data_IF_353390038166
#
_entry.id   IF_353390038166
#
_cell.length_a   1.000
_cell.length_b   1.000
_cell.length_c   1.000
_cell.angle_alpha   90.00
_cell.angle_beta   90.00
_cell.angle_gamma   90.00
#
_symmetry.space_group_name_H-M   'P 1'
#
loop_
_entity.id
_entity.type
_entity.pdbx_description
1 polymer ?
#
# COMPACT_ATOMS: atom_id res chain seq x y z
N UNK A 1 8.82 -40.56 -14.94
CA UNK A 1 7.89 -40.68 -15.92
C UNK A 1 7.52 -39.16 -16.29
N UNK A 2 7.76 -39.53 -18.23
CA UNK A 2 7.45 -38.21 -19.01
C UNK A 2 5.89 -37.64 -18.58
N UNK A 3 6.12 -36.51 -18.50
CA UNK A 3 4.76 -36.03 -18.63
C UNK A 3 4.82 -35.22 -20.18
N UNK A 4 3.31 -35.58 -21.08
CA UNK A 4 3.40 -35.45 -22.52
C UNK A 4 2.35 -34.51 -22.42
N UNK A 5 2.71 -33.20 -22.53
CA UNK A 5 1.68 -31.86 -22.92
C UNK A 5 1.19 -32.30 -24.58
N UNK A 6 -0.23 -32.20 -24.33
CA UNK A 6 -1.35 -32.63 -25.35
C UNK A 6 -1.13 -30.93 -25.60
N UNK A 7 -0.62 -30.46 -27.21
CA UNK A 7 -0.96 -29.16 -27.53
C UNK A 7 -2.00 -29.11 -28.14
N UNK A 8 -3.19 -27.57 -28.07
CA UNK A 8 -4.04 -27.49 -28.77
C UNK A 8 -3.86 -26.24 -30.02
N UNK A 9 -3.93 -26.32 -30.94
CA UNK A 9 -3.52 -25.60 -31.75
C UNK A 9 -4.96 -24.40 -32.11
N UNK A 10 -4.56 -22.87 -32.75
CA UNK A 10 -6.16 -22.34 -33.18
C UNK A 10 -5.28 -22.19 -34.64
N UNK A 11 -5.97 -22.67 -35.81
CA UNK A 11 -5.93 -22.86 -36.87
C UNK A 11 -7.27 -21.56 -37.55
N UNK A 12 -6.33 -20.41 -38.02
CA UNK A 12 -7.12 -20.04 -39.52
C UNK A 12 -8.46 -19.17 -39.45
N UNK A 13 -8.78 -18.19 -39.30
CA UNK A 13 -9.36 -17.21 -40.48
C UNK A 13 -8.83 -15.98 -40.57
N UNK A 14 -8.58 -15.92 -42.01
CA UNK A 14 -7.84 -15.00 -42.92
C UNK A 14 -8.86 -14.56 -43.73
N UNK A 15 -8.74 -12.79 -43.87
CA UNK A 15 -9.13 -11.97 -45.01
C UNK A 15 -10.73 -11.66 -45.18
N UNK A 16 -10.89 -10.42 -45.08
CA UNK A 16 -11.67 -9.87 -46.13
C UNK A 16 -11.17 -8.05 -46.21
N UNK A 17 -10.59 -7.21 -47.52
CA UNK A 17 -9.92 -6.40 -47.58
C UNK A 17 -11.18 -5.42 -48.21
N UNK A 18 -11.54 -4.15 -47.82
CA UNK A 18 -11.78 -3.16 -48.76
C UNK A 18 -11.66 -1.75 -48.00
N UNK A 19 -10.70 -0.48 -49.21
CA UNK A 19 -10.94 -0.02 -49.77
C UNK A 19 -12.17 1.02 -50.09
N UNK A 20 -11.45 2.44 -49.43
CA UNK A 20 -12.80 3.35 -49.78
C UNK A 20 -11.91 4.68 -49.68
N UNK A 21 -10.93 4.97 -50.52
CA UNK A 21 -10.52 6.41 -50.99
C UNK A 21 -11.87 7.12 -51.86
N UNK A 22 -11.97 8.13 -50.73
CA UNK A 22 -12.93 9.26 -51.48
C UNK A 22 -11.98 10.66 -51.34
N UNK A 23 -11.82 11.50 -51.95
CA UNK A 23 -11.91 12.59 -52.09
C UNK A 23 -13.24 13.34 -52.34
N UNK A 24 -13.46 14.88 -51.68
CA UNK A 24 -14.24 15.36 -51.62
C UNK A 24 -13.42 16.72 -51.72
N UNK A 25 -13.31 17.30 -52.58
CA UNK A 25 -13.08 19.11 -52.79
C UNK A 25 -14.40 19.97 -52.75
N UNK A 26 -13.69 20.77 -52.09
CA UNK A 26 -14.73 22.22 -52.68
C UNK A 26 -16.05 22.53 -52.27
N UNK A 27 -16.42 23.17 -51.52
CA UNK A 27 -17.29 24.54 -51.86
C UNK A 27 -16.99 25.79 -51.56
N UNK A 28 -16.32 26.68 -52.29
CA UNK A 28 -16.53 28.31 -51.59
C UNK A 28 -17.82 29.15 -51.91
N UNK A 29 -18.63 30.06 -50.70
CA UNK A 29 -19.03 30.93 -50.61
C UNK A 29 -19.40 31.43 -49.66
N UNK A 30 -19.35 32.88 -49.47
CA UNK A 30 -20.09 33.91 -49.93
C UNK A 30 -20.85 34.65 -48.61
N UNK A 31 -20.15 35.53 -47.85
CA UNK A 31 -20.92 36.47 -46.98
C UNK A 31 -19.76 37.97 -46.71
N UNK A 32 -20.38 38.53 -47.65
CA UNK A 32 -20.95 39.94 -47.51
C UNK A 32 -20.42 40.95 -45.99
N UNK A 33 -19.58 41.82 -46.76
CA UNK A 33 -19.59 42.98 -45.52
C UNK A 33 -21.01 43.37 -45.62
N UNK A 34 -21.66 44.42 -44.68
CA UNK A 34 -22.67 45.41 -44.92
C UNK A 34 -21.39 46.64 -44.55
N UNK A 35 -21.02 47.97 -45.65
CA UNK A 35 -21.18 48.64 -45.49
C UNK A 35 -22.14 49.84 -44.10
N UNK A 36 -21.45 50.69 -43.32
CA UNK A 36 -22.12 51.96 -43.34
C UNK A 36 -21.09 53.03 -43.25
N UNK A 37 -20.52 53.71 -43.49
CA UNK A 37 -20.10 55.54 -43.23
C UNK A 37 -21.78 55.81 -42.68
N UNK A 38 -21.21 56.78 -42.21
CA UNK A 38 -21.96 57.76 -41.44
C UNK A 38 -21.40 58.73 -40.67
N UNK A 39 -20.72 59.96 -40.45
CA UNK A 39 -20.56 60.62 -39.45
C UNK A 39 -21.28 61.43 -38.69
N UNK A 40 -21.19 61.97 -37.61
CA UNK A 40 -21.65 63.66 -36.82
C UNK A 40 -20.89 63.73 -35.84
N UNK A 41 -20.62 65.08 -35.82
CA UNK A 41 -19.45 65.39 -34.68
C UNK A 41 -20.60 66.25 -33.47
N UNK A 42 -19.55 66.42 -32.44
CA UNK A 42 -20.11 66.99 -31.30
C UNK A 42 -20.90 66.63 -30.82
N UNK A 43 -20.53 66.04 -29.05
CA UNK A 43 -21.20 66.44 -27.89
C UNK A 43 -20.46 66.31 -26.55
N UNK A 44 -19.97 67.51 -25.90
CA UNK A 44 -20.44 67.60 -24.50
C UNK A 44 -19.00 66.38 -23.54
N UNK A 45 -17.96 66.86 -23.36
CA UNK A 45 -17.48 66.65 -21.80
C UNK A 45 -18.82 67.12 -20.55
N UNK A 46 -18.96 65.48 -20.17
CA UNK A 46 -19.30 65.89 -18.93
C UNK A 46 -18.45 64.66 -17.68
N UNK A 47 -18.17 64.93 -16.67
CA UNK A 47 -17.69 64.39 -15.79
C UNK A 47 -18.19 63.23 -15.22
N UNK A 48 -17.61 62.13 -15.19
CA UNK A 48 -15.88 61.84 -14.32
C UNK A 48 -16.76 61.09 -12.99
N UNK A 49 -16.69 60.18 -12.87
CA UNK A 49 -16.08 59.53 -11.82
C UNK A 49 -17.72 58.92 -10.93
N UNK A 50 -17.80 57.72 -11.68
CA UNK A 50 -19.17 56.97 -11.29
C UNK A 50 -18.77 54.85 -11.45
N UNK A 51 -18.34 55.20 -12.80
CA UNK A 51 -18.41 53.41 -13.20
C UNK A 51 -17.04 52.74 -13.05
N UNK A 52 -16.40 53.07 -12.58
CA UNK A 52 -15.48 51.99 -12.30
C UNK A 52 -15.05 51.50 -11.23
N UNK A 53 -16.03 51.78 -9.84
CA UNK A 53 -16.48 51.01 -8.54
C UNK A 53 -17.08 49.60 -9.25
N UNK A 54 -18.06 49.71 -9.73
CA UNK A 54 -18.81 48.49 -9.84
C UNK A 54 -18.19 47.21 -10.91
N UNK A 55 -17.02 47.70 -11.22
CA UNK A 55 -16.26 46.49 -12.32
C UNK A 55 -15.44 45.91 -11.33
N UNK A 56 -14.60 46.74 -9.97
CA UNK A 56 -13.53 46.04 -9.12
C UNK A 56 -14.13 45.01 -8.35
N UNK A 57 -15.60 45.39 -8.11
CA UNK A 57 -16.59 44.30 -6.60
C UNK A 57 -16.98 43.12 -7.59
N UNK A 58 -17.17 43.09 -9.48
CA UNK A 58 -17.70 41.97 -9.77
C UNK A 58 -16.27 40.86 -10.22
N UNK A 59 -15.34 41.47 -10.10
CA UNK A 59 -14.00 40.69 -10.54
C UNK A 59 -13.13 40.26 -9.41
N UNK A 60 -13.52 40.74 -8.33
CA UNK A 60 -13.04 40.12 -6.58
C UNK A 60 -14.06 38.75 -6.09
N UNK A 61 -15.85 39.08 -6.98
CA UNK A 61 -16.18 37.65 -6.51
C UNK A 61 -16.24 36.90 -7.44
N UNK A 62 -15.59 36.51 -8.86
CA UNK A 62 -14.85 35.77 -9.49
C UNK A 62 -13.77 34.77 -9.19
N UNK A 63 -12.67 35.65 -8.79
CA UNK A 63 -11.29 35.05 -7.82
C UNK A 63 -11.66 34.24 -6.70
N UNK A 64 -12.76 34.64 -5.87
CA UNK A 64 -12.55 33.92 -4.80
C UNK A 64 -13.51 32.80 -4.66
N UNK A 65 -14.81 32.53 -6.25
CA UNK A 65 -15.01 31.53 -6.56
C UNK A 65 -14.24 30.23 -7.14
N UNK A 66 -13.02 30.58 -8.24
CA UNK A 66 -12.04 29.69 -8.29
C UNK A 66 -10.85 29.47 -7.27
N UNK A 67 -10.40 30.09 -6.57
CA UNK A 67 -10.03 30.15 -5.02
C UNK A 67 -10.57 28.28 -4.35
N UNK A 68 -12.20 28.61 -4.03
CA UNK A 68 -12.94 28.04 -3.43
C UNK A 68 -13.19 26.29 -4.30
N UNK A 69 -13.30 26.46 -5.72
CA UNK A 69 -13.54 25.30 -6.44
C UNK A 69 -12.41 24.21 -6.38
N UNK A 70 -11.11 25.18 -6.42
CA UNK A 70 -9.87 24.36 -6.22
C UNK A 70 -9.27 23.47 -4.86
N UNK A 71 -9.49 24.06 -3.59
CA UNK A 71 -9.84 23.47 -2.41
C UNK A 71 -10.71 22.66 -2.21
N UNK A 72 -12.21 22.79 -3.10
CA UNK A 72 -13.13 21.26 -2.74
C UNK A 72 -12.63 20.39 -4.12
N UNK A 73 -11.89 20.79 -5.16
CA UNK A 73 -11.21 19.48 -5.54
C UNK A 73 -10.45 18.56 -4.44
N UNK A 74 -9.53 19.31 -3.80
CA UNK A 74 -8.93 18.24 -2.95
C UNK A 74 -9.47 17.66 -1.99
N UNK A 75 -10.39 18.43 -1.48
CA UNK A 75 -11.42 17.45 -0.45
C UNK A 75 -11.86 16.32 -0.68
N UNK A 76 -12.64 16.35 -1.89
CA UNK A 76 -13.19 15.52 -3.02
C UNK A 76 -12.33 14.71 -2.88
N UNK A 77 -10.74 14.31 -3.45
CA UNK A 77 -10.16 13.59 -3.37
C UNK A 77 -9.81 12.92 -2.24
N UNK A 78 -9.73 13.79 -1.36
CA UNK A 78 -9.69 13.12 -0.11
C UNK A 78 -10.61 12.39 0.39
N UNK A 79 -11.99 12.82 0.39
CA UNK A 79 -12.98 12.08 0.69
C UNK A 79 -13.03 10.54 -0.25
N UNK A 80 -13.12 10.75 -2.01
CA UNK A 80 -12.70 9.57 -2.59
C UNK A 80 -11.38 8.68 -2.05
N UNK A 81 -10.66 8.82 -1.60
CA UNK A 81 -9.69 8.18 -0.91
C UNK A 81 -10.20 7.12 -0.05
N UNK A 82 -10.53 8.17 1.28
CA UNK A 82 -11.17 7.03 2.51
C UNK A 82 -12.44 6.40 2.10
N UNK A 83 -13.33 6.88 0.68
CA UNK A 83 -14.33 6.04 0.87
C UNK A 83 -13.83 4.72 -0.38
N UNK A 84 -12.76 4.96 -1.01
CA UNK A 84 -11.84 3.76 -1.28
C UNK A 84 -11.26 2.43 -0.47
N UNK A 85 -10.75 3.46 0.36
CA UNK A 85 -10.35 2.81 1.68
C UNK A 85 -11.14 1.85 2.72
N UNK A 86 -12.32 2.26 2.99
CA UNK A 86 -13.36 1.83 3.46
C UNK A 86 -13.95 1.26 2.86
N UNK A 87 -14.35 1.24 1.73
CA UNK A 87 -15.49 0.10 1.18
C UNK A 87 -14.85 -1.04 0.53
N UNK A 88 -14.14 -1.01 -0.42
CA UNK A 88 -13.07 -1.45 -1.35
C UNK A 88 -12.34 -2.59 -0.78
N UNK A 89 -11.07 -1.44 0.46
CA UNK A 89 -9.91 -2.65 0.65
C UNK A 89 -10.60 -3.32 2.16
N UNK A 90 -10.78 -2.36 3.00
CA UNK A 90 -11.31 -3.03 4.18
C UNK A 90 -13.02 -4.05 4.05
N UNK A 91 -13.67 -3.37 3.43
CA UNK A 91 -15.21 -4.00 2.77
C UNK A 91 -13.92 -5.58 1.91
N UNK A 92 -13.52 -5.64 1.18
CA UNK A 92 -13.04 -6.91 0.34
C UNK A 92 -12.72 -7.78 1.56
N UNK A 93 -11.26 -7.09 2.06
CA UNK A 93 -11.00 -8.01 2.95
C UNK A 93 -11.57 -8.36 4.22
N UNK A 94 -12.98 -7.93 4.40
CA UNK A 94 -13.94 -8.41 5.53
C UNK A 94 -14.52 -9.64 4.57
N UNK A 95 -15.12 -9.58 3.74
CA UNK A 95 -15.70 -10.33 3.03
C UNK A 95 -14.47 -11.46 2.37
N UNK A 96 -13.84 -11.10 2.34
CA UNK A 96 -12.62 -12.38 2.42
C UNK A 96 -12.38 -12.94 3.64
N UNK A 97 -12.45 -12.38 4.97
CA UNK A 97 -12.66 -13.25 6.30
C UNK A 97 -13.82 -13.78 6.76
N UNK A 98 -15.06 -13.00 6.00
CA UNK A 98 -16.24 -14.37 6.38
C UNK A 98 -16.35 -15.43 4.97
N UNK A 99 -16.02 -15.02 4.12
CA UNK A 99 -15.76 -16.72 3.07
C UNK A 99 -14.59 -17.80 3.54
N UNK A 100 -13.63 -17.20 4.45
CA UNK A 100 -12.59 -17.84 5.00
C UNK A 100 -13.60 -18.81 5.92
N UNK A 101 -14.16 -17.81 7.37
CA UNK A 101 -14.99 -18.54 8.26
C UNK A 101 -15.65 -19.56 7.56
N UNK A 102 -16.77 -19.76 6.83
CA UNK A 102 -17.32 -20.13 6.07
C UNK A 102 -17.07 -21.62 5.07
N UNK A 103 -15.24 -20.79 5.03
CA UNK A 103 -14.77 -22.28 4.13
C UNK A 103 -14.29 -23.10 5.16
N UNK A 104 -13.64 -22.52 6.21
CA UNK A 104 -13.13 -23.55 7.81
C UNK A 104 -14.43 -24.43 7.91
N UNK A 105 -15.36 -23.73 8.75
CA UNK A 105 -16.72 -24.74 8.86
C UNK A 105 -16.95 -25.43 7.83
N UNK A 106 -17.18 -25.24 6.52
CA UNK A 106 -17.20 -26.58 5.98
C UNK A 106 -16.16 -27.80 5.33
N UNK A 107 -15.12 -27.28 5.60
CA UNK A 107 -13.75 -28.00 5.79
C UNK A 107 -14.05 -29.03 7.09
N UNK A 108 -14.31 -28.65 8.00
CA UNK A 108 -14.24 -29.44 9.17
C UNK A 108 -15.42 -29.86 9.44
N UNK A 109 -16.86 -29.48 8.60
CA UNK A 109 -18.03 -30.45 8.18
C UNK A 109 -17.68 -31.90 7.55
N UNK A 110 -16.83 -31.22 6.46
CA UNK A 110 -15.98 -32.23 5.47
C UNK A 110 -15.20 -33.69 6.32
N UNK A 111 -14.52 -33.01 7.19
CA UNK A 111 -13.66 -34.04 7.48
C UNK A 111 -14.45 -34.95 9.17
N UNK A 112 -15.31 -34.51 9.21
CA UNK A 112 -16.51 -35.35 10.14
C UNK A 112 -16.69 -36.37 9.60
N UNK A 113 -16.44 -37.66 9.34
CA UNK A 113 -17.21 -38.59 8.22
C UNK A 113 -18.76 -39.10 8.67
N UNK A 114 -18.72 -39.00 9.81
CA UNK A 114 -20.23 -38.94 10.83
C UNK A 114 -19.90 -38.54 12.14
N UNK A 115 -21.13 -37.40 11.72
CA UNK A 115 -21.44 -36.80 13.33
C UNK A 115 -21.87 -37.08 14.10
N UNK A 116 -22.48 -38.52 14.09
CA UNK A 116 -23.10 -39.49 14.88
C UNK A 116 -22.38 -40.28 15.53
N UNK A 117 -21.09 -40.77 15.54
CA UNK A 117 -20.04 -41.63 15.82
C UNK A 117 -19.26 -40.46 16.75
N UNK A 118 -19.35 -39.48 16.70
CA UNK A 118 -18.54 -38.46 17.60
C UNK A 118 -17.89 -38.81 18.78
N UNK A 119 -17.03 -39.15 19.30
CA UNK A 119 -16.73 -39.49 20.32
C UNK A 119 -16.93 -38.25 21.30
N UNK A 120 -17.09 -38.41 22.94
CA UNK A 120 -17.94 -37.10 23.67
C UNK A 120 -16.74 -35.96 23.39
N UNK A 121 -15.24 -36.19 23.95
CA UNK A 121 -14.30 -35.62 23.57
C UNK A 121 -14.42 -34.83 22.15
N UNK A 122 -14.66 -35.45 21.07
CA UNK A 122 -14.59 -34.71 20.05
C UNK A 122 -15.67 -33.60 20.18
N UNK A 123 -16.56 -33.79 20.19
CA UNK A 123 -17.67 -32.88 20.30
C UNK A 123 -17.36 -31.66 21.27
N UNK A 124 -16.55 -31.90 21.95
CA UNK A 124 -16.37 -30.74 23.17
C UNK A 124 -15.41 -29.71 22.22
N UNK A 125 -14.26 -30.35 21.62
CA UNK A 125 -13.27 -29.59 20.80
C UNK A 125 -14.35 -28.64 19.52
N UNK A 126 -14.81 -29.23 18.66
CA UNK A 126 -15.46 -28.99 18.06
C UNK A 126 -17.06 -27.89 18.38
N UNK A 127 -17.54 -27.90 19.46
CA UNK A 127 -18.01 -27.01 20.11
C UNK A 127 -17.64 -25.58 20.80
N UNK A 128 -15.93 -26.10 20.96
CA UNK A 128 -15.04 -24.72 21.29
C UNK A 128 -14.93 -24.40 19.74
N UNK A 129 -13.80 -24.98 18.88
CA UNK A 129 -14.26 -24.57 17.33
C UNK A 129 -14.67 -23.88 16.51
N UNK A 130 -16.61 -23.65 16.71
CA UNK A 130 -17.81 -23.28 16.74
C UNK A 130 -17.91 -21.91 17.59
N UNK A 131 -17.58 -21.89 18.60
CA UNK A 131 -17.59 -20.83 19.44
C UNK A 131 -16.39 -19.81 19.30
N UNK A 132 -15.30 -20.52 18.89
CA UNK A 132 -14.08 -19.25 18.29
C UNK A 132 -14.68 -18.75 16.64
N UNK A 133 -15.42 -19.68 15.55
CA UNK A 133 -15.72 -18.83 14.73
C UNK A 133 -16.87 -17.92 14.99
N UNK A 134 -17.96 -18.27 15.70
CA UNK A 134 -19.01 -17.11 15.83
C UNK A 134 -18.51 -16.02 16.80
N UNK A 135 -17.20 -16.08 17.30
CA UNK A 135 -16.75 -15.02 18.27
C UNK A 135 -16.08 -13.80 17.10
N UNK A 136 -15.41 -14.63 15.61
CA UNK A 136 -14.72 -13.83 14.54
C UNK A 136 -15.80 -13.37 13.81
N UNK A 137 -16.69 -14.04 13.97
CA UNK A 137 -18.30 -14.03 12.80
C UNK A 137 -18.93 -12.08 13.23
N UNK A 138 -18.90 -12.20 14.75
CA UNK A 138 -19.37 -10.91 15.30
C UNK A 138 -18.73 -10.10 15.60
N UNK A 139 -16.69 -10.26 15.71
CA UNK A 139 -16.04 -9.41 15.43
C UNK A 139 -16.30 -8.75 13.68
N UNK A 140 -15.75 -8.60 12.78
CA UNK A 140 -16.21 -8.75 11.21
C UNK A 140 -17.36 -8.38 10.61
N UNK A 141 -18.64 -8.58 11.44
CA UNK A 141 -19.85 -8.05 11.35
C UNK A 141 -19.45 -6.60 11.40
N UNK A 142 -20.76 -5.93 10.26
CA UNK A 142 -21.07 -4.17 9.76
C UNK A 142 -22.60 -3.94 10.36
N UNK A 143 -22.26 -3.05 11.59
CA UNK A 143 -23.22 -2.08 11.57
C UNK A 143 -22.98 -0.83 10.61
N UNK A 144 -24.18 0.00 10.72
CA UNK A 144 -24.05 0.84 9.77
C UNK A 144 -22.83 2.27 10.25
N UNK A 145 -22.96 2.34 11.64
CA UNK A 145 -22.58 2.88 12.21
C UNK A 145 -20.45 2.52 12.37
N UNK A 146 -20.53 1.19 12.01
CA UNK A 146 -18.73 0.60 11.67
C UNK A 146 -18.41 0.85 10.08
N UNK A 147 -19.04 1.20 9.27
CA UNK A 147 -18.95 1.84 8.33
C UNK A 147 -18.32 3.21 8.08
N UNK A 148 -18.81 3.93 8.99
CA UNK A 148 -17.97 5.36 9.26
C UNK A 148 -16.47 5.27 10.30
N UNK A 149 -16.28 4.77 11.05
CA UNK A 149 -15.88 3.66 11.97
C UNK A 149 -14.21 3.35 10.80
N UNK A 150 -14.82 2.78 10.27
CA UNK A 150 -14.24 1.89 8.80
C UNK A 150 -13.27 3.68 7.87
N UNK A 151 -13.65 4.49 7.71
CA UNK A 151 -12.89 5.59 8.00
C UNK A 151 -11.67 5.48 8.22
N UNK A 152 -11.51 5.35 9.74
CA UNK A 152 -9.98 4.86 10.39
C UNK A 152 -10.03 3.19 10.60
N UNK A 153 -9.91 2.95 9.89
CA UNK A 153 -9.67 1.30 9.83
C UNK A 153 -8.21 1.09 10.34
N UNK A 154 -7.79 0.01 10.42
CA UNK A 154 -6.54 -0.17 10.82
C UNK A 154 -6.08 -1.83 10.19
N UNK A 155 -7.13 -2.11 10.41
CA UNK A 155 -6.77 -4.01 10.11
C UNK A 155 -6.56 -4.64 11.27
N UNK A 156 -6.48 -3.83 12.73
CA UNK A 156 -6.48 -4.91 14.05
C UNK A 156 -7.50 -6.38 13.82
N UNK A 157 -8.92 -5.55 14.01
CA UNK A 157 -9.86 -6.72 13.96
C UNK A 157 -9.93 -7.41 12.84
N UNK A 158 -9.70 -7.17 11.81
CA UNK A 158 -9.30 -8.49 10.49
C UNK A 158 -8.15 -9.31 11.00
N UNK A 159 -7.29 -8.82 11.61
CA UNK A 159 -5.63 -9.61 12.12
C UNK A 159 -6.18 -10.86 13.31
N UNK A 160 -7.02 -9.66 14.47
CA UNK A 160 -7.55 -10.63 15.43
C UNK A 160 -8.49 -11.71 15.06
N UNK A 161 -9.40 -11.70 14.31
CA UNK A 161 -9.83 -12.57 13.49
C UNK A 161 -9.27 -13.98 12.60
N UNK A 162 -8.51 -13.57 11.82
CA UNK A 162 -7.52 -14.21 11.05
C UNK A 162 -6.93 -15.03 12.25
N UNK A 163 -6.22 -15.00 13.05
CA UNK A 163 -5.83 -15.80 14.50
C UNK A 163 -6.69 -16.66 14.71
N UNK A 164 -7.79 -16.55 15.49
CA UNK A 164 -9.10 -17.03 16.03
C UNK A 164 -9.70 -18.30 14.63
N UNK A 165 -9.31 -17.75 13.78
CA UNK A 165 -9.76 -18.57 11.98
C UNK A 165 -8.59 -19.71 12.49
N UNK A 166 -7.48 -19.41 12.60
CA UNK A 166 -5.62 -20.48 12.75
C UNK A 166 -6.31 -20.73 13.87
N UNK A 167 -6.51 -20.60 15.22
CA UNK A 167 -6.48 -21.24 16.02
C UNK A 167 -7.63 -22.38 16.06
N UNK A 168 -8.66 -22.02 15.50
CA UNK A 168 -9.88 -22.68 15.05
C UNK A 168 -9.67 -24.15 14.23
N UNK A 169 -8.75 -23.80 13.36
CA UNK A 169 -8.24 -24.59 12.54
C UNK A 169 -7.28 -25.38 13.24
N UNK A 170 -6.14 -25.55 14.07
CA UNK A 170 -5.40 -26.30 14.70
C UNK A 170 -6.11 -26.97 15.84
N UNK A 171 -6.92 -26.64 16.07
CA UNK A 171 -7.89 -27.59 17.22
C UNK A 171 -8.59 -28.20 16.73
N UNK A 172 -9.68 -27.98 15.64
CA UNK A 172 -10.28 -29.26 14.52
C UNK A 172 -9.44 -30.11 14.37
N UNK A 173 -7.70 -30.00 13.85
CA UNK A 173 -6.64 -30.89 13.36
C UNK A 173 -6.60 -32.02 14.64
N UNK A 174 -6.81 -31.92 15.98
CA UNK A 174 -7.27 -32.68 17.24
C UNK A 174 -8.41 -33.68 16.99
N UNK A 175 -9.27 -33.55 16.53
CA UNK A 175 -10.70 -34.09 16.40
C UNK A 175 -10.66 -34.57 14.71
N UNK A 176 -9.71 -34.44 13.80
CA UNK A 176 -9.83 -35.05 12.57
C UNK A 176 -9.81 -36.69 12.73
N UNK A 177 -10.41 -37.38 11.80
CA UNK A 177 -10.13 -38.81 11.98
C UNK A 177 -8.92 -39.13 10.53
N UNK A 178 -8.52 -40.21 11.04
CA UNK A 178 -7.38 -40.77 10.50
C UNK A 178 -7.18 -40.66 8.54
N UNK A 179 -8.26 -41.19 7.99
CA UNK A 179 -7.81 -40.99 6.66
C UNK A 179 -8.20 -39.11 6.04
N UNK A 180 -8.88 -38.25 6.56
CA UNK A 180 -8.72 -36.27 6.69
C UNK A 180 -7.26 -36.01 7.46
N UNK A 181 -6.65 -36.57 8.24
CA UNK A 181 -5.54 -36.17 8.63
C UNK A 181 -4.30 -36.74 7.55
N UNK A 182 -4.07 -37.53 7.27
CA UNK A 182 -3.35 -37.83 5.90
C UNK A 182 -3.28 -37.20 5.20
N UNK A 183 -4.79 -36.69 4.30
CA UNK A 183 -5.16 -35.67 3.66
C UNK A 183 -4.88 -34.28 3.79
N UNK A 184 -4.93 -33.91 5.03
CA UNK A 184 -4.38 -32.58 5.33
C UNK A 184 -2.71 -32.73 5.29
N UNK A 185 -2.29 -33.93 6.42
CA UNK A 185 -0.46 -33.77 6.29
C UNK A 185 -0.30 -33.98 5.08
N UNK A 186 -0.27 -34.08 3.85
CA UNK A 186 -0.16 -34.06 2.27
C UNK A 186 0.05 -32.96 2.01
N UNK A 187 -1.44 -31.81 2.17
CA UNK A 187 -1.23 -30.98 1.86
C UNK A 187 -0.36 -29.66 2.81
N UNK A 188 0.11 -30.32 3.92
CA UNK A 188 0.71 -29.54 4.50
C UNK A 188 2.28 -29.16 3.96
N UNK A 189 2.68 -30.63 3.51
CA UNK A 189 3.81 -31.64 2.91
C UNK A 189 4.14 -30.25 1.51
N UNK A 190 2.90 -29.73 0.78
CA UNK A 190 2.85 -28.78 -0.52
C UNK A 190 2.90 -27.50 0.14
N UNK A 191 2.55 -27.06 1.00
CA UNK A 191 2.34 -25.50 2.21
C UNK A 191 3.89 -25.17 2.06
N UNK A 192 4.73 -26.24 2.39
CA UNK A 192 6.03 -26.20 3.20
C UNK A 192 6.50 -25.12 2.06
N UNK A 193 6.24 -24.42 0.94
CA UNK A 193 6.91 -23.67 0.08
C UNK A 193 6.71 -22.31 0.70
N UNK A 194 5.75 -21.94 1.40
CA UNK A 194 4.95 -20.90 2.25
C UNK A 194 6.18 -20.50 3.59
N UNK A 195 6.72 -21.03 4.01
CA UNK A 195 7.60 -21.35 4.68
C UNK A 195 9.25 -20.34 4.31
N UNK A 196 9.96 -19.92 5.19
CA UNK A 196 11.59 -19.22 5.12
C UNK A 196 12.17 -20.70 4.82
N UNK A 197 13.02 -21.03 4.07
CA UNK A 197 14.15 -21.93 3.84
C UNK A 197 14.72 -22.79 5.19
N UNK A 198 15.07 -22.09 6.49
CA UNK A 198 15.71 -22.64 7.41
C UNK A 198 14.34 -23.46 8.11
N UNK A 199 13.03 -22.62 8.29
CA UNK A 199 11.75 -23.38 9.00
C UNK A 199 10.95 -24.32 8.35
N UNK A 200 11.51 -24.75 6.63
CA UNK A 200 11.30 -25.31 6.04
C UNK A 200 12.25 -27.15 5.81
N UNK A 201 13.82 -26.77 6.05
CA UNK A 201 14.12 -27.77 7.01
C UNK A 201 13.59 -28.75 7.63
N UNK A 202 13.65 -28.09 8.96
CA UNK A 202 13.11 -28.24 10.46
C UNK A 202 11.70 -29.05 10.03
N UNK A 203 10.84 -28.80 9.08
CA UNK A 203 9.23 -29.78 9.10
C UNK A 203 9.09 -30.80 8.10
N UNK A 204 9.88 -30.67 7.37
CA UNK A 204 10.21 -31.81 6.06
C UNK A 204 10.38 -33.40 6.71
N UNK A 205 11.20 -33.56 7.47
CA UNK A 205 11.34 -34.90 7.89
C UNK A 205 9.89 -35.33 8.85
N UNK A 206 9.58 -34.52 9.77
CA UNK A 206 8.31 -34.81 11.10
C UNK A 206 7.40 -34.95 10.22
N UNK A 207 6.73 -33.65 9.08
CA UNK A 207 5.60 -34.37 8.00
C UNK A 207 5.71 -35.77 7.45
N UNK A 208 6.95 -35.77 7.06
CA UNK A 208 6.58 -37.23 6.16
C UNK A 208 6.75 -38.58 7.00
N UNK A 209 6.80 -38.35 8.46
CA UNK A 209 7.03 -39.22 9.46
C UNK A 209 5.67 -39.40 10.11
N UNK A 210 4.88 -38.32 10.16
CA UNK A 210 3.61 -38.14 10.75
C UNK A 210 2.41 -39.02 9.48
N UNK A 211 3.35 -38.84 7.91
CA UNK A 211 2.34 -39.10 7.45
C UNK A 211 2.31 -40.34 7.37
N UNK A 212 3.58 -41.03 7.39
CA UNK A 212 3.78 -42.57 7.43
C UNK A 212 3.03 -43.47 8.31
N UNK A 213 2.93 -43.08 9.78
CA UNK A 213 2.81 -43.50 11.00
C UNK A 213 0.86 -43.09 11.23
N UNK A 214 0.24 -42.11 10.66
CA UNK A 214 -1.03 -41.48 10.95
C UNK A 214 -1.60 -41.89 12.32
N UNK A 215 -0.72 -41.71 13.70
CA UNK A 215 -1.13 -41.62 14.96
C UNK A 215 -1.24 -40.90 15.66
N UNK A 216 -1.58 -40.54 17.13
CA UNK A 216 -1.82 -39.73 17.74
C UNK A 216 -1.22 -38.40 17.59
N UNK A 217 0.32 -38.98 17.30
CA UNK A 217 1.52 -38.11 17.19
C UNK A 217 1.04 -37.46 16.17
N UNK A 218 0.79 -38.01 15.26
CA UNK A 218 0.85 -37.13 13.72
C UNK A 218 -0.14 -35.90 13.80
N UNK A 219 -1.25 -36.23 15.21
CA UNK A 219 -2.33 -35.02 15.14
C UNK A 219 -0.91 -33.63 15.79
N UNK A 220 -0.78 -33.93 17.14
CA UNK A 220 0.12 -32.62 17.18
C UNK A 220 0.99 -32.49 16.48
N UNK A 221 1.85 -32.95 15.71
CA UNK A 221 2.72 -32.53 14.90
C UNK A 221 2.50 -31.84 13.84
N UNK A 222 0.99 -31.68 12.73
CA UNK A 222 0.07 -31.44 12.11
C UNK A 222 -0.28 -29.90 13.05
N UNK A 223 -0.89 -29.94 13.91
CA UNK A 223 -1.14 -28.92 14.74
C UNK A 223 -0.12 -28.15 14.83
N UNK A 224 1.12 -28.63 15.60
CA UNK A 224 2.02 -27.69 15.70
C UNK A 224 3.03 -27.32 14.40
N UNK A 225 2.74 -27.78 13.26
CA UNK A 225 3.22 -27.18 12.01
C UNK A 225 2.07 -26.32 11.61
N UNK A 226 0.84 -26.70 11.62
CA UNK A 226 -0.13 -24.99 11.69
C UNK A 226 0.17 -24.15 12.08
N UNK A 227 0.61 -23.95 13.18
CA UNK A 227 0.80 -22.96 14.38
C UNK A 227 2.28 -22.03 13.59
N UNK A 228 3.09 -23.17 13.29
CA UNK A 228 4.18 -22.17 12.35
C UNK A 228 3.94 -21.53 11.32
N UNK A 229 3.43 -22.63 10.62
CA UNK A 229 2.44 -21.91 9.09
C UNK A 229 1.94 -20.43 8.93
N UNK A 230 0.69 -20.60 9.91
CA UNK A 230 -0.09 -19.17 10.57
C UNK A 230 0.73 -18.28 11.00
N UNK A 231 1.48 -18.85 11.38
CA UNK A 231 2.40 -17.66 12.20
C UNK A 231 3.48 -16.84 11.22
N UNK A 232 3.93 -17.30 10.25
CA UNK A 232 4.49 -16.99 9.02
C UNK A 232 3.72 -15.86 8.03
N UNK A 233 2.52 -16.80 7.78
CA UNK A 233 1.21 -15.96 7.37
C UNK A 233 0.79 -14.19 7.68
N UNK A 234 0.21 -14.84 9.32
CA UNK A 234 0.01 -13.60 9.97
C UNK A 234 1.01 -12.30 9.95
N UNK A 235 2.58 -12.83 10.05
CA UNK A 235 3.39 -12.00 10.20
C UNK A 235 3.57 -11.04 8.49
N UNK A 236 3.33 -11.69 7.85
CA UNK A 236 3.38 -10.98 6.42
C UNK A 236 2.09 -10.16 5.72
N UNK A 237 0.76 -11.09 6.73
CA UNK A 237 -0.19 -10.08 6.67
C UNK A 237 -0.20 -8.40 7.42
N UNK A 238 0.49 -9.15 8.49
CA UNK A 238 0.93 -7.75 9.32
C UNK A 238 1.55 -6.42 9.01
N UNK A 239 2.55 -7.13 7.91
CA UNK A 239 3.48 -6.12 7.37
C UNK A 239 3.06 -5.30 6.21
N UNK A 240 1.78 -6.15 5.89
CA UNK A 240 0.87 -5.23 4.45
C UNK A 240 -0.08 -4.54 5.26
N UNK A 241 -0.72 -4.56 6.50
CA UNK A 241 -1.20 -3.37 7.24
C UNK A 241 -0.47 -2.68 7.61
N UNK A 242 0.88 -2.76 8.16
CA UNK A 242 1.57 -1.87 8.47
C UNK A 242 1.71 -0.95 7.39
N UNK A 243 2.35 -1.18 6.23
CA UNK A 243 2.51 -0.97 5.09
C UNK A 243 1.36 0.25 4.28
N UNK A 244 0.02 -0.78 4.90
CA UNK A 244 -1.03 0.12 3.93
C UNK A 244 -1.36 1.35 5.08
N UNK A 245 -1.54 1.63 5.88
CA UNK A 245 -1.09 2.13 7.40
C UNK A 245 -0.70 3.13 6.87
N UNK A 246 0.58 3.63 6.78
CA UNK A 246 1.96 3.97 6.56
C UNK A 246 1.89 4.91 5.34
N UNK A 247 1.27 4.03 4.18
CA UNK A 247 0.81 4.41 3.11
C UNK A 247 -0.46 5.55 3.15
N UNK A 248 -1.47 5.57 4.32
CA UNK A 248 -2.80 5.94 4.64
C UNK A 248 -2.25 7.39 5.08
N UNK A 249 -1.47 7.68 6.07
CA UNK A 249 -0.64 8.22 6.85
C UNK A 249 0.00 9.40 5.91
N UNK A 250 0.59 8.86 5.21
CA UNK A 250 1.30 9.93 4.35
C UNK A 250 0.79 10.32 3.09
N UNK A 251 -0.53 9.69 3.04
CA UNK A 251 -1.56 10.10 2.32
C UNK A 251 -1.81 11.83 2.65
N UNK A 252 -2.61 11.28 3.89
CA UNK A 252 -3.38 11.85 4.53
C UNK A 252 -2.16 13.63 4.77
N UNK A 253 -1.15 13.29 5.13
CA UNK A 253 0.01 14.57 5.03
C UNK A 253 0.12 14.87 4.28
N UNK A 254 0.54 14.79 2.93
CA UNK A 254 0.71 15.41 1.49
C UNK A 254 -0.87 15.52 0.81
N UNK A 255 -1.76 15.50 1.62
CA UNK A 255 -3.27 15.54 1.14
C UNK A 255 -3.25 17.45 2.21
N UNK A 256 -2.67 17.26 3.06
CA UNK A 256 -2.84 18.56 3.87
C UNK A 256 -1.98 19.66 3.42
N UNK A 257 -0.89 19.13 3.02
CA UNK A 257 0.06 20.18 2.58
C UNK A 257 -0.37 20.82 1.36
N UNK A 258 -0.67 19.28 0.17
CA UNK A 258 -1.20 20.27 -1.26
C UNK A 258 -2.73 20.75 -0.99
N UNK A 259 -3.63 20.67 -0.13
CA UNK A 259 -4.90 21.68 0.46
C UNK A 259 -4.13 22.97 0.95
N UNK A 260 -3.22 23.61 1.81
CA UNK A 260 -2.57 24.30 1.71
C UNK A 260 -1.50 24.97 0.63
N UNK A 261 -1.20 24.32 -0.10
CA UNK A 261 -0.37 24.70 -1.23
C UNK A 261 -1.90 25.14 -2.07
N UNK A 262 -2.93 24.51 -2.47
CA UNK A 262 -3.71 25.43 -3.41
C UNK A 262 -4.92 26.35 -2.65
N UNK A 263 -4.60 26.25 -1.63
CA UNK A 263 -5.19 27.77 -0.69
C UNK A 263 -4.51 28.93 -1.41
N UNK A 264 -2.99 28.74 -1.29
CA UNK A 264 -1.98 29.67 -1.31
C UNK A 264 -2.09 29.65 -2.83
N UNK A 265 -2.40 29.09 -3.52
CA UNK A 265 -3.06 29.84 -4.96
C UNK A 265 -1.84 29.05 -6.23
N UNK A 266 -1.55 27.55 -5.62
CA UNK A 266 -0.61 27.14 -6.55
C UNK A 266 -1.51 25.85 -7.29
N UNK A 267 -2.76 25.95 -7.48
CA UNK A 267 -3.52 24.61 -8.03
C UNK A 267 -3.74 24.44 -9.32
N UNK A 268 -3.12 25.05 -10.31
CA UNK A 268 -2.81 24.66 -11.72
C UNK A 268 -1.74 23.89 -11.88
N UNK A 269 -0.52 24.46 -10.85
CA UNK A 269 1.09 23.51 -10.87
C UNK A 269 0.45 21.90 -10.47
N UNK A 270 -0.24 22.10 -9.12
CA UNK A 270 0.02 20.98 -8.21
C UNK A 270 -1.28 20.16 -9.51
N UNK A 271 -2.23 20.53 -9.94
CA UNK A 271 -3.12 19.49 -10.89
C UNK A 271 -1.94 18.93 -12.15
N UNK A 272 -1.31 20.10 -12.50
CA UNK A 272 -0.43 19.34 -13.67
C UNK A 272 0.38 18.27 -13.53
N UNK A 273 1.17 18.48 -12.20
CA UNK A 273 1.88 17.83 -11.38
C UNK A 273 1.31 16.00 -11.29
N UNK A 274 0.11 16.37 -10.41
CA UNK A 274 -0.90 15.19 -9.94
C UNK A 274 -1.35 14.66 -11.24
N UNK A 275 -1.37 14.92 -12.41
CA UNK A 275 -1.60 14.44 -13.66
C UNK A 275 -0.34 13.68 -14.34
N UNK A 276 0.75 14.31 -14.26
CA UNK A 276 2.30 14.01 -14.60
C UNK A 276 2.18 12.45 -14.05
N UNK A 277 2.12 12.21 -12.62
CA UNK A 277 2.32 11.26 -11.36
C UNK A 277 1.50 10.29 -11.74
N UNK A 278 -0.02 10.70 -12.00
CA UNK A 278 -1.08 9.65 -12.60
C UNK A 278 -0.75 8.56 -13.70
N UNK A 279 -0.45 9.58 -14.94
CA UNK A 279 0.23 9.25 -15.86
C UNK A 279 1.72 7.93 -15.83
N UNK A 280 2.11 8.83 -15.00
CA UNK A 280 3.09 7.93 -14.56
C UNK A 280 2.83 5.88 -14.39
N UNK A 281 2.47 6.21 -13.41
CA UNK A 281 1.96 5.12 -12.19
C UNK A 281 0.67 3.95 -13.33
N UNK A 282 0.03 4.79 -14.20
CA UNK A 282 -1.03 3.71 -15.17
C UNK A 282 0.02 3.40 -16.26
N UNK A 283 0.96 4.04 -17.20
CA UNK A 283 1.92 3.25 -17.70
C UNK A 283 2.91 2.19 -17.31
N UNK A 284 2.69 1.89 -15.66
CA UNK A 284 3.51 1.47 -15.27
C UNK A 284 2.86 -0.18 -14.92
N UNK A 285 1.37 0.23 -13.94
CA UNK A 285 0.45 -0.91 -14.26
C UNK A 285 0.23 -1.46 -15.78
N UNK A 286 0.05 -1.23 -16.54
CA UNK A 286 0.00 -1.48 -17.74
C UNK A 286 0.81 -2.42 -18.34
N UNK A 287 1.94 -2.28 -17.74
CA UNK A 287 3.51 -2.98 -18.06
C UNK A 287 3.55 -4.07 -17.27
N UNK A 288 3.51 -4.02 -16.16
CA UNK A 288 3.68 -5.11 -15.19
C UNK A 288 2.66 -6.39 -15.66
N UNK A 289 2.99 -7.52 -15.97
CA UNK A 289 2.37 -8.56 -15.89
C UNK A 289 1.88 -9.72 -14.66
N UNK A 290 2.21 -8.92 -13.86
CA UNK A 290 2.08 -9.45 -11.79
C UNK A 290 1.03 -7.94 -11.73
N UNK A 291 0.09 -8.65 -10.96
CA UNK A 291 -1.04 -8.23 -10.73
C UNK A 291 -0.45 -7.76 -8.77
N UNK A 292 -0.50 -6.78 -7.94
CA UNK A 292 0.25 -7.31 -6.95
C UNK A 292 -0.84 -7.72 -6.31
N UNK A 293 -0.87 -8.64 -4.88
CA UNK A 293 -1.67 -8.99 -4.15
C UNK A 293 -2.51 -8.22 -3.32
N UNK A 294 -4.10 -8.75 -3.09
CA UNK A 294 -4.42 -7.96 -2.20
C UNK A 294 -4.71 -6.33 -2.25
N UNK A 295 -5.20 -6.09 -3.08
CA UNK A 295 -5.62 -4.70 -3.33
C UNK A 295 -4.37 -3.55 -3.51
N UNK A 296 -3.29 -3.69 -3.41
CA UNK A 296 -2.63 -2.87 -3.29
C UNK A 296 -2.30 -2.03 -4.41
N UNK A 297 -2.69 -2.91 -5.95
CA UNK A 297 -2.75 -2.00 -7.01
C UNK A 297 -3.01 -0.83 -6.31
N UNK A 298 -4.82 -0.51 -5.86
CA UNK A 298 -4.76 0.65 -5.53
C UNK A 298 -4.19 1.82 -4.69
N UNK A 299 -3.63 0.73 -3.64
CA UNK A 299 -2.54 1.52 -2.74
C UNK A 299 -1.56 2.57 -3.33
N UNK A 300 -1.32 2.18 -4.44
CA UNK A 300 -0.28 2.89 -5.21
C UNK A 300 -0.13 4.04 -6.25
N UNK A 301 -1.68 4.12 -6.48
CA UNK A 301 -2.03 5.74 -7.25
C UNK A 301 -2.52 6.37 -7.04
N UNK A 302 -3.17 6.31 -5.51
CA UNK A 302 -3.59 7.45 -4.94
C UNK A 302 -1.84 8.37 -4.54
N UNK A 303 -1.12 8.18 -4.07
CA UNK A 303 0.07 8.44 -3.14
C UNK A 303 1.03 8.70 -4.53
N UNK A 304 0.89 8.00 -5.92
CA UNK A 304 1.54 8.51 -7.08
C UNK A 304 0.76 10.49 -7.89
N UNK A 305 -0.36 10.28 -7.41
CA UNK A 305 -0.77 11.82 -8.09
C UNK A 305 -0.33 12.49 -6.72
N UNK A 306 -0.35 11.94 -5.79
CA UNK A 306 0.04 13.39 -4.63
C UNK A 306 1.39 13.88 -4.45
N UNK A 307 2.17 12.39 -4.61
CA UNK A 307 3.71 13.25 -4.80
C UNK A 307 3.75 13.33 -6.25
N UNK A 308 3.56 13.23 -6.91
CA UNK A 308 3.32 13.73 -8.42
C UNK A 308 3.16 15.61 -8.28
N UNK A 309 2.14 15.64 -7.54
CA UNK A 309 1.55 16.80 -7.22
C UNK A 309 2.65 18.12 -6.42
N UNK A 310 3.12 17.56 -5.27
CA UNK A 310 4.17 18.45 -4.43
C UNK A 310 5.39 18.06 -5.41
N UNK A 311 5.70 17.29 -6.16
CA UNK A 311 7.66 17.15 -6.57
C UNK A 311 7.26 18.12 -7.91
N UNK A 312 6.02 18.30 -8.56
CA UNK A 312 6.22 19.01 -9.56
C UNK A 312 6.07 20.87 -8.80
N UNK A 313 5.70 21.12 -7.74
CA UNK A 313 5.83 22.52 -7.15
C UNK A 313 7.12 22.32 -6.84
N UNK A 314 7.55 21.29 -5.87
CA UNK A 314 9.18 21.58 -5.55
C UNK A 314 10.28 21.61 -6.70
N UNK A 315 9.98 20.86 -7.48
CA UNK A 315 11.08 20.39 -8.68
C UNK A 315 10.97 22.43 -9.49
N UNK A 316 9.98 23.09 -9.84
CA UNK A 316 9.54 24.08 -10.29
C UNK A 316 10.47 25.38 -9.08
N UNK A 317 10.10 25.03 -7.96
CA UNK A 317 10.93 26.44 -7.21
C UNK A 317 12.55 25.85 -6.97
N UNK A 318 13.01 24.70 -7.09
CA UNK A 318 14.14 24.39 -7.18
C UNK A 318 14.55 24.81 -8.53
N UNK A 319 14.08 24.45 -9.67
CA UNK A 319 14.73 25.52 -11.41
C UNK A 319 14.24 27.17 -10.82
N UNK A 320 12.94 27.87 -10.28
CA UNK A 320 13.68 28.88 -9.96
C UNK A 320 14.80 29.34 -9.22
N UNK A 321 15.24 28.42 -8.06
CA UNK A 321 16.28 29.08 -7.40
C UNK A 321 17.58 28.98 -8.18
N UNK A 322 17.60 27.56 -9.01
CA UNK A 322 19.23 27.90 -9.89
C UNK A 322 19.11 28.66 -10.85
N UNK A 323 18.23 29.11 -11.28
CA UNK A 323 17.72 30.32 -11.72
C UNK A 323 18.48 31.86 -11.14
N UNK A 324 17.68 31.87 -10.31
CA UNK A 324 17.83 33.25 -9.62
C UNK A 324 19.82 33.11 -9.01
N UNK A 325 20.18 32.03 -9.06
CA UNK A 325 21.58 32.10 -8.92
C UNK A 325 22.39 31.73 -9.90
N UNK A 326 21.95 32.55 -11.26
CA UNK A 326 22.82 32.34 -13.03
C UNK A 326 23.29 30.49 -12.85
N UNK A 327 23.09 29.18 -12.52
CA UNK A 327 23.41 27.75 -12.67
C UNK A 327 22.91 27.95 -13.90
N UNK A 328 21.34 28.17 -14.55
CA UNK A 328 20.88 27.89 -15.09
C UNK A 328 20.23 29.12 -16.01
N UNK A 329 20.38 29.11 -17.22
CA UNK A 329 19.85 30.46 -18.31
C UNK A 329 18.46 30.03 -19.12
N UNK A 330 16.96 29.58 -18.77
CA UNK A 330 16.38 29.21 -19.78
C UNK A 330 15.70 30.39 -20.04
N UNK A 331 16.28 31.06 -21.02
CA UNK A 331 15.64 32.35 -21.49
C UNK A 331 14.36 31.97 -21.64
N UNK A 332 13.99 31.10 -22.96
CA UNK A 332 12.34 30.61 -23.31
C UNK A 332 11.40 30.01 -22.17
N UNK A 333 12.16 30.36 -21.03
CA UNK A 333 10.75 30.20 -19.74
C UNK A 333 10.90 31.56 -19.23
N UNK A 334 11.51 32.90 -19.24
CA UNK A 334 11.55 34.40 -18.40
C UNK A 334 12.00 34.02 -17.51
N UNK A 335 11.78 35.12 -16.11
CA UNK A 335 11.92 34.66 -15.11
C UNK A 335 11.12 34.46 -14.44
N UNK A 336 11.49 32.75 -13.95
CA UNK A 336 10.59 32.19 -13.18
C UNK A 336 10.09 32.06 -11.86
N UNK A 337 11.00 32.61 -11.36
CA UNK A 337 10.99 33.26 -9.81
C UNK A 337 9.55 34.73 -10.07
N UNK A 338 8.70 35.17 -11.16
CA UNK A 338 7.86 36.04 -10.91
C UNK A 338 6.84 35.51 -11.40
N UNK A 339 7.18 34.44 -12.36
CA UNK A 339 5.75 33.33 -12.72
C UNK A 339 5.42 32.39 -11.62
N UNK A 340 6.14 31.90 -10.93
CA UNK A 340 6.16 31.21 -9.57
C UNK A 340 4.52 32.04 -8.24
N UNK A 341 4.70 33.23 -8.36
CA UNK A 341 4.56 34.25 -7.64
C UNK A 341 2.83 34.10 -7.72
N UNK A 342 2.18 33.61 -6.56
CA UNK A 342 0.46 33.23 -6.48
C UNK A 342 -0.49 34.77 -6.37
N UNK A 343 -1.42 34.11 -6.62
CA UNK A 343 -2.22 33.34 -7.86
C UNK A 343 -1.81 33.08 -9.00
N UNK A 344 -1.48 31.98 -9.55
CA UNK A 344 -0.86 31.19 -10.73
C UNK A 344 -2.59 31.59 -11.37
N UNK A 345 -2.63 32.47 -12.65
CA UNK A 345 -3.82 32.62 -13.62
C UNK A 345 -3.15 31.64 -15.13
N UNK A 346 -4.77 30.53 -15.16
CA UNK A 346 -4.45 30.05 -16.71
C UNK A 346 -4.43 30.75 -17.60
N UNK A 347 -3.16 31.58 -18.17
CA UNK A 347 -3.35 32.19 -19.03
C UNK A 347 -1.92 31.64 -20.17
N UNK A 348 -2.02 31.94 -21.55
CA UNK A 348 -1.61 31.50 -22.49
C UNK A 348 0.09 30.85 -22.32
N UNK A 349 0.58 32.42 -21.68
CA UNK A 349 1.87 32.34 -21.11
C UNK A 349 2.57 31.47 -20.23
N UNK A 350 1.44 30.54 -19.42
CA UNK A 350 1.16 29.87 -17.80
C UNK A 350 1.71 27.97 -19.09
N UNK A 351 1.62 27.80 -20.34
CA UNK A 351 1.63 26.54 -20.94
C UNK A 351 2.92 25.75 -20.86
N UNK A 352 3.87 26.46 -20.88
CA UNK A 352 5.15 25.41 -20.78
C UNK A 352 5.81 25.60 -18.99
N UNK A 353 4.98 26.49 -18.14
CA UNK A 353 4.92 26.33 -16.88
C UNK A 353 4.58 24.74 -16.22
N UNK A 354 3.05 24.65 -16.65
CA UNK A 354 2.36 23.57 -16.42
C UNK A 354 2.98 22.29 -17.20
N UNK A 355 3.71 22.68 -18.07
CA UNK A 355 4.47 21.63 -18.84
C UNK A 355 5.80 20.59 -18.41
N UNK A 356 6.29 21.71 -17.73
CA UNK A 356 7.14 21.80 -16.82
C UNK A 356 6.72 20.81 -15.50
N UNK A 357 5.76 21.08 -14.92
CA UNK A 357 5.09 20.85 -13.45
C UNK A 357 4.68 19.32 -14.23
N UNK A 358 4.14 18.71 -15.00
CA UNK A 358 3.61 17.52 -15.43
C UNK A 358 5.27 16.48 -15.40
N UNK A 359 6.07 17.06 -16.22
CA UNK A 359 7.57 16.70 -16.33
C UNK A 359 8.26 16.35 -15.10
N UNK A 360 7.67 17.18 -14.25
CA UNK A 360 8.59 16.88 -12.94
C UNK A 360 7.57 16.14 -11.80
N UNK A 361 6.19 16.44 -12.43
CA UNK A 361 5.36 14.44 -11.76
C UNK A 361 5.58 13.87 -12.26
N UNK A 362 6.17 13.44 -13.42
CA UNK A 362 6.65 12.16 -14.06
C UNK A 362 8.02 11.92 -13.46
N UNK A 363 8.99 12.85 -12.89
CA UNK A 363 9.75 12.77 -11.95
C UNK A 363 9.67 11.78 -10.84
N UNK A 364 8.98 11.65 -10.51
CA UNK A 364 8.68 10.79 -9.54
C UNK A 364 9.84 9.53 -9.69
N UNK A 365 10.00 9.27 -10.75
CA UNK A 365 10.69 7.50 -11.85
C UNK A 365 12.60 8.25 -11.72
N UNK A 366 12.94 9.46 -11.59
CA UNK A 366 14.48 9.58 -10.84
C UNK A 366 14.39 9.95 -9.40
N UNK A 367 13.10 9.90 -8.84
CA UNK A 367 13.63 9.79 -7.15
C UNK A 367 13.26 8.34 -6.89
N UNK A 368 12.72 7.59 -7.16
CA UNK A 368 12.63 6.15 -7.14
C UNK A 368 13.84 5.44 -7.49
N UNK A 369 14.23 5.66 -8.91
CA UNK A 369 15.47 5.18 -9.42
C UNK A 369 16.90 5.93 -8.49
N UNK A 370 16.79 6.76 -8.12
CA UNK A 370 17.90 7.39 -7.09
C UNK A 370 17.61 6.80 -5.84
N UNK A 371 16.93 6.19 -4.78
CA UNK A 371 16.30 5.63 -3.62
C UNK A 371 16.62 4.17 -4.06
N UNK A 372 16.28 3.72 -4.73
CA UNK A 372 16.57 2.33 -5.29
C UNK A 372 18.43 1.85 -5.38
N UNK A 373 19.04 2.90 -6.08
CA UNK A 373 20.59 2.73 -6.32
C UNK A 373 21.05 3.09 -5.24
N UNK A 374 20.50 4.30 -4.21
CA UNK A 374 21.13 4.36 -2.98
C UNK A 374 21.08 3.16 -1.69
N UNK A 375 19.58 2.34 -2.01
CA UNK A 375 19.93 1.12 -1.48
C UNK A 375 21.15 0.07 -1.79
N UNK A 376 20.79 0.20 -3.15
CA UNK A 376 21.39 -1.17 -3.67
C UNK A 376 23.45 -0.34 -3.47
N UNK A 377 23.17 0.83 -3.21
CA UNK A 377 24.75 1.18 -2.61
C UNK A 377 25.04 0.64 -1.17
N UNK A 378 24.41 1.23 0.10
CA UNK A 378 24.21 0.67 1.09
C UNK A 378 24.26 -0.62 1.54
N UNK A 379 23.85 -1.88 0.58
CA UNK A 379 23.52 -2.80 0.64
C UNK A 379 25.10 -3.38 0.24
N UNK A 380 25.69 -2.91 -1.13
CA UNK A 380 27.19 -3.33 -1.20
C UNK A 380 27.71 -2.83 -0.25
N UNK A 381 27.72 -1.90 0.72
CA UNK A 381 28.76 -1.71 1.35
C UNK A 381 28.57 -2.10 2.94
N UNK A 382 27.24 -2.77 3.50
CA UNK A 382 27.32 -3.42 4.27
C UNK A 382 27.73 -4.86 4.10
N UNK A 383 27.34 -5.33 3.18
CA UNK A 383 28.40 -6.64 2.50
C UNK A 383 29.91 -6.45 2.48
N UNK A 384 30.16 -5.40 1.58
CA UNK A 384 31.50 -5.22 1.73
C UNK A 384 32.38 -4.65 3.11
N UNK A 385 31.63 -3.94 4.05
CA UNK A 385 31.94 -4.03 5.77
C UNK A 385 31.74 -5.79 6.17
N UNK A 386 31.16 -6.17 6.12
CA UNK A 386 30.90 -7.49 6.31
C UNK A 386 31.80 -8.76 5.83
N UNK A 387 32.17 -8.72 4.86
CA UNK A 387 33.63 -9.19 4.35
C UNK A 387 34.35 -8.82 4.72
N UNK A 388 34.77 -7.45 4.66
CA UNK A 388 36.53 -6.73 5.94
C UNK A 388 36.22 -7.72 7.25
N UNK A 389 35.01 -7.73 8.17
CA UNK A 389 34.70 -8.02 9.23
C UNK A 389 35.55 -9.57 9.32
N UNK A 390 34.62 -10.15 8.21
CA UNK A 390 34.65 -12.12 8.35
C UNK A 390 36.39 -11.78 7.66
N UNK A 391 37.07 -11.03 7.24
CA UNK A 391 38.37 -11.41 6.84
C UNK A 391 39.11 -10.97 7.71
N UNK A 392 38.99 -10.16 8.86
CA UNK A 392 39.38 -10.23 10.12
C UNK A 392 39.70 -10.67 11.33
N UNK A 393 38.30 -11.65 11.58
CA UNK A 393 38.06 -12.56 12.87
C UNK A 393 39.10 -13.81 11.69
N UNK A 394 38.96 -13.78 10.45
CA UNK A 394 39.67 -15.31 9.92
C UNK A 394 41.55 -14.92 10.29
N UNK A 395 41.65 -13.70 9.83
CA UNK A 395 42.96 -13.56 10.40
C UNK A 395 43.18 -13.38 11.89
N UNK A 396 42.91 -13.29 12.57
CA UNK A 396 42.85 -13.19 13.94
C UNK A 396 42.55 -14.77 14.81
N UNK A 397 41.96 -15.23 14.16
CA UNK A 397 41.87 -16.73 14.32
C UNK A 397 43.30 -17.64 14.00
N UNK A 398 44.20 -17.27 14.01
CA UNK A 398 45.43 -17.70 13.90
C UNK A 398 45.28 -18.41 15.39
N UNK A 399 46.21 -19.76 15.69
CA UNK A 399 46.01 -20.39 16.78
C UNK A 399 46.97 -20.35 17.60
N UNK A 400 46.79 -19.47 18.47
CA UNK A 400 47.18 -18.96 19.45
C UNK A 400 46.88 -19.01 21.02
N UNK A 401 47.89 -18.83 21.93
CA UNK A 401 47.33 -19.60 23.48
C UNK A 401 46.49 -18.25 23.77
N UNK A 402 46.33 -17.45 23.38
CA UNK A 402 45.77 -15.96 23.82
C UNK A 402 43.95 -16.41 23.56
N UNK A 403 43.88 -16.82 22.62
CA UNK A 403 42.41 -16.86 22.13
C UNK A 403 41.68 -17.69 23.09
N UNK A 404 42.28 -18.98 23.19
CA UNK A 404 41.81 -20.36 24.15
C UNK A 404 41.57 -19.59 25.73
N UNK A 405 42.49 -18.60 26.40
CA UNK A 405 42.20 -17.38 27.85
C UNK A 405 40.97 -17.12 27.72
N UNK A 406 41.07 -15.76 26.35
CA UNK A 406 39.47 -15.19 26.26
C UNK A 406 38.23 -16.24 26.13
N UNK A 407 38.31 -16.68 25.46
CA UNK A 407 37.38 -17.93 25.77
C UNK A 407 36.43 -18.48 26.70
N UNK A 408 37.86 -19.27 27.60
CA UNK A 408 37.73 -19.33 28.95
C UNK A 408 36.97 -18.57 29.99
N UNK A 409 37.92 -17.63 29.65
CA UNK A 409 37.39 -16.14 30.66
C UNK A 409 35.73 -15.66 30.48
N UNK A 410 35.21 -15.38 29.48
CA UNK A 410 33.78 -15.79 29.00
C UNK A 410 33.12 -16.44 29.38
N UNK A 411 33.48 -17.41 28.90
CA UNK A 411 32.50 -18.91 29.89
C UNK A 411 32.37 -18.62 31.20
N UNK A 412 33.71 -18.25 31.93
CA UNK A 412 33.08 -18.44 33.77
C UNK A 412 32.34 -16.93 34.34
N UNK A 413 31.89 -16.12 33.16
CA UNK A 413 31.12 -15.15 33.69
C UNK A 413 30.29 -15.08 33.08
N UNK A 414 29.22 -15.84 32.01
CA UNK A 414 28.24 -16.49 31.79
C UNK A 414 28.14 -17.73 32.54
N UNK A 415 29.19 -18.46 33.67
CA UNK A 415 28.30 -19.35 34.52
C UNK A 415 28.27 -18.58 35.84
N UNK A 416 28.85 -17.31 36.31
CA UNK A 416 28.61 -16.40 37.33
C UNK A 416 27.11 -15.80 37.46
N UNK A 417 26.83 -15.20 36.23
CA UNK A 417 25.56 -14.74 36.14
C UNK A 417 24.54 -16.13 36.46
N UNK A 418 24.95 -17.12 35.80
CA UNK A 418 23.49 -17.79 35.99
C UNK A 418 23.52 -18.14 37.64
N UNK A 419 24.68 -17.58 38.41
CA UNK A 419 24.53 -18.42 39.61
C UNK A 419 24.02 -17.33 40.76
N UNK A 420 23.14 -16.06 40.32
CA UNK A 420 22.76 -15.02 41.17
C UNK A 420 20.87 -15.62 41.22
N UNK A 421 20.97 -16.30 42.62
CA UNK A 421 19.56 -16.52 42.50
C UNK A 421 18.47 -15.24 42.56
N UNK A 422 17.35 -14.96 42.08
CA UNK A 422 16.57 -13.80 41.69
C UNK A 422 16.11 -13.70 42.76
N UNK A 423 16.26 -12.51 43.31
CA UNK A 423 15.85 -12.11 44.79
C UNK A 423 14.26 -11.72 43.96
N UNK A 424 12.72 -12.28 45.22
CA UNK A 424 11.61 -12.50 45.17
C UNK A 424 11.40 -10.76 45.14
N UNK A 425 10.43 -10.20 44.47
CA UNK A 425 9.94 -9.17 44.79
C UNK A 425 9.15 -8.77 46.22
N UNK A 426 10.21 -8.01 46.62
CA UNK A 426 9.19 -7.12 48.22
C UNK A 426 7.81 -7.05 47.88
N UNK A 427 7.26 -7.88 48.89
CA UNK A 427 5.17 -8.18 49.64
C UNK A 427 5.00 -6.44 49.34
N UNK A 428 3.91 -5.77 48.53
CA UNK A 428 3.19 -4.59 48.89
C UNK A 428 2.54 -4.59 50.18
N UNK A 429 2.69 -3.32 50.86
CA UNK A 429 2.51 -3.00 52.41
C UNK A 429 0.61 -2.87 52.54
N UNK A 430 0.30 -3.20 53.61
CA UNK A 430 -1.11 -3.19 53.86
C UNK A 430 -1.70 -2.06 53.47
N UNK A 431 -2.93 -2.09 53.03
CA UNK A 431 -4.09 -0.62 52.98
C UNK A 431 -4.42 -0.47 54.54
N UNK A 432 -4.47 0.89 55.10
CA UNK A 432 -5.61 1.25 55.94
C UNK A 432 -6.67 1.24 55.81
N UNK A 433 -7.64 0.37 56.51
CA UNK A 433 -8.67 0.29 57.27
C UNK A 433 -9.81 2.09 57.21
N UNK A 434 -10.12 2.27 56.67
CA UNK A 434 -11.08 4.01 57.39
C UNK A 434 -12.81 3.46 57.77
N UNK A 435 -12.41 3.96 59.34
CA UNK A 435 -13.73 3.93 60.19
C UNK A 435 -14.36 5.34 59.74
N UNK A 436 -15.89 5.10 59.30
CA UNK A 436 -16.48 6.32 59.00
C UNK A 436 -17.79 5.93 58.47
#
# INVERSE_FOLDING_TARGET
MRYRLLGVTPKHRRRRAAKQRRRICGVATGFTCPWWCGGRKGFSTIAGRGCHVRWVLRWGSLRASLRVGRGILWLLYGLLFLLIRAFLVAGMLREFTRAEIEGTRRRIRLEQERPEEAISSEQVVLDHVEALLQQVERAVSWTFGDKVKALFWNGGAELAAWRLIHDAERLAANAMATPHLKARLQRALGDLSELPPARRAVWRKPLEEALRHANGEARATLSAFLADLYEARDERFMLVLKLQNLMTFMVLVGLLIGLALAVAGYGPILLAGAVGGLLSRMARLYRERETPDYGLSWATVFPASLFGALSAWAGLHLVAILQSQRIFSLEALGTLSQLLIPPIALQKDTVPLLALGALFGLSERLLDRMVEKTEELWKKQEEEEGAKKKGEEESQTGTGPGAIAARRFQLQVELEERKLPEELPRAAPPSPRGEG
#
